data_IF_585271208676
#
_entry.id   IF_585271208676
#
_cell.length_a   1.000
_cell.length_b   1.000
_cell.length_c   1.000
_cell.angle_alpha   90.00
_cell.angle_beta   90.00
_cell.angle_gamma   90.00
#
_symmetry.space_group_name_H-M   'P 1'
#
loop_
_entity.id
_entity.type
_entity.pdbx_description
1 polymer ?
#
# COMPACT_ATOMS: atom_id res chain seq x y z
N UNK A 1 15.63 -9.87 -13.67
CA UNK A 1 14.67 -9.01 -12.58
C UNK A 1 14.03 -8.04 -13.00
N UNK A 2 13.31 -8.08 -13.27
CA UNK A 2 12.04 -6.82 -13.43
C UNK A 2 10.83 -6.75 -13.27
N UNK A 3 10.21 -7.62 -12.31
CA UNK A 3 9.56 -8.28 -11.61
C UNK A 3 9.33 -7.16 -10.38
N UNK A 4 10.54 -6.65 -9.85
CA UNK A 4 10.65 -6.32 -8.46
C UNK A 4 10.57 -4.62 -8.73
N UNK A 5 11.00 -4.10 -9.98
CA UNK A 5 10.50 -2.97 -10.39
C UNK A 5 8.93 -2.38 -10.87
N UNK A 6 8.45 -3.56 -11.26
CA UNK A 6 6.70 -2.99 -11.40
C UNK A 6 5.97 -3.20 -10.21
N UNK A 7 6.55 -4.45 -9.38
CA UNK A 7 5.51 -4.75 -8.08
C UNK A 7 5.86 -2.83 -7.17
N UNK A 8 7.59 -2.36 -7.73
CA UNK A 8 7.22 -1.01 -6.68
C UNK A 8 6.47 -0.46 -7.02
N UNK A 9 6.26 0.14 -8.59
CA UNK A 9 5.49 0.83 -9.08
C UNK A 9 3.96 0.29 -8.63
N UNK A 10 3.75 -0.27 -8.69
CA UNK A 10 2.36 -0.84 -8.39
C UNK A 10 1.97 -0.76 -6.56
N UNK A 11 2.72 -1.25 -6.42
CA UNK A 11 2.13 -1.04 -4.65
C UNK A 11 2.04 0.57 -4.23
N UNK A 12 3.47 1.41 -4.77
CA UNK A 12 3.17 3.21 -4.78
C UNK A 12 1.88 3.18 -5.40
N UNK A 13 1.58 3.46 -6.65
CA UNK A 13 0.04 3.63 -7.50
C UNK A 13 -1.15 3.43 -6.45
N UNK A 14 -1.00 1.98 -5.92
CA UNK A 14 -2.20 1.68 -4.91
C UNK A 14 -2.43 2.17 -4.11
N UNK A 15 -0.98 2.48 -3.34
CA UNK A 15 -1.30 3.81 -2.02
C UNK A 15 -1.50 4.84 -2.27
N UNK A 16 -1.39 5.71 -3.55
CA UNK A 16 -1.52 6.88 -4.10
C UNK A 16 -2.89 6.87 -4.08
N UNK A 17 -3.36 6.10 -4.68
CA UNK A 17 -5.01 6.00 -5.23
C UNK A 17 -5.45 6.27 -3.97
N UNK A 18 -5.44 5.13 -3.05
CA UNK A 18 -6.11 4.78 -1.34
C UNK A 18 -5.80 6.25 -0.65
N UNK A 19 -4.87 6.95 -0.77
CA UNK A 19 -4.44 8.06 0.03
C UNK A 19 -5.26 9.65 -0.41
N UNK A 20 -5.33 9.50 -1.56
CA UNK A 20 -6.15 10.86 -2.37
C UNK A 20 -7.74 10.66 -1.83
N UNK A 21 -7.92 9.53 -2.09
CA UNK A 21 -9.61 9.64 -1.57
C UNK A 21 -10.13 9.30 -0.45
N UNK A 22 -8.87 8.56 0.60
CA UNK A 22 -9.44 8.48 2.38
C UNK A 22 -8.81 9.83 2.92
N UNK A 23 -7.51 9.53 2.61
CA UNK A 23 -6.66 10.77 3.72
C UNK A 23 -5.60 11.58 2.63
N UNK A 24 -6.39 12.81 2.04
CA UNK A 24 -5.99 13.95 1.49
C UNK A 24 -4.99 14.94 1.82
N UNK A 25 -5.11 14.97 3.43
CA UNK A 25 -3.73 15.26 4.26
C UNK A 25 -2.56 14.41 4.32
N UNK A 26 -2.57 13.11 3.89
CA UNK A 26 -0.94 12.20 3.87
C UNK A 26 -0.97 12.18 1.91
N UNK A 27 -1.96 12.82 1.26
CA UNK A 27 -1.22 12.06 -0.49
C UNK A 27 0.23 12.96 -0.54
N UNK A 28 0.39 13.81 0.04
CA UNK A 28 1.47 14.77 -0.75
C UNK A 28 2.77 14.08 0.18
N UNK A 29 2.76 13.22 1.04
CA UNK A 29 3.48 12.55 2.00
C UNK A 29 4.85 11.79 1.62
N UNK A 30 5.36 11.89 0.29
CA UNK A 30 6.11 11.26 -0.64
C UNK A 30 7.18 10.03 0.23
N UNK A 31 7.50 11.02 1.54
CA UNK A 31 8.05 10.03 2.28
C UNK A 31 7.71 8.74 3.16
N UNK A 32 6.60 9.25 3.27
CA UNK A 32 5.67 8.11 3.69
C UNK A 32 5.21 6.78 2.89
N UNK A 33 4.83 7.53 1.66
CA UNK A 33 4.32 6.73 0.19
C UNK A 33 5.56 5.89 0.29
N UNK A 34 6.85 6.50 -0.42
CA UNK A 34 7.93 5.51 -0.19
C UNK A 34 8.15 4.50 0.70
N UNK A 35 8.11 4.94 1.33
CA UNK A 35 8.74 4.14 2.57
C UNK A 35 7.61 2.78 2.78
N UNK A 36 6.46 3.14 2.71
CA UNK A 36 5.24 2.39 2.44
C UNK A 36 5.19 1.34 1.79
N UNK A 37 5.34 1.77 0.44
CA UNK A 37 5.54 1.09 -0.88
C UNK A 37 6.97 0.21 -0.71
N UNK A 38 7.93 0.13 -0.15
CA UNK A 38 8.90 -0.11 0.34
C UNK A 38 9.04 -1.54 0.86
N UNK A 39 8.20 -1.19 2.35
CA UNK A 39 7.55 -2.48 3.22
C UNK A 39 6.86 -3.00 2.43
N UNK A 40 5.66 -3.04 1.76
CA UNK A 40 4.85 -4.28 1.08
C UNK A 40 5.78 -4.63 0.25
N UNK A 41 6.73 -3.89 -1.24
CA UNK A 41 7.47 -4.88 -1.92
C UNK A 41 8.45 -5.87 -1.38
N UNK A 42 8.88 -5.71 -0.17
CA UNK A 42 9.28 -6.33 0.95
C UNK A 42 8.83 -8.21 1.79
N UNK A 43 7.66 -7.44 1.80
CA UNK A 43 6.68 -8.56 2.34
C UNK A 43 5.93 -9.15 1.17
N UNK A 44 5.81 -8.60 0.23
CA UNK A 44 5.77 -9.76 -1.34
C UNK A 44 6.85 -10.49 -1.41
N UNK A 45 7.74 -9.95 -1.87
CA UNK A 45 9.11 -10.56 -2.06
C UNK A 45 9.23 -12.11 -0.87
N UNK A 46 9.34 -11.54 0.41
CA UNK A 46 9.54 -12.50 1.72
C UNK A 46 8.62 -13.53 1.17
N UNK A 47 7.41 -13.36 0.84
CA UNK A 47 5.96 -14.36 0.19
C UNK A 47 6.29 -15.14 -0.11
N UNK A 48 6.83 -14.71 -1.57
CA UNK A 48 7.20 -15.33 -2.99
C UNK A 48 8.31 -16.57 -2.78
N UNK A 49 9.49 -16.04 -1.98
CA UNK A 49 10.64 -16.38 -1.03
C UNK A 49 10.44 -17.67 -0.15
N UNK A 50 9.23 -17.54 0.13
CA UNK A 50 8.43 -18.45 1.44
C UNK A 50 7.69 -19.67 0.09
N UNK A 51 7.39 -19.26 -0.84
CA UNK A 51 6.75 -20.39 -1.66
C UNK A 51 5.11 -20.16 -1.92
N UNK A 52 4.94 -18.89 -1.22
CA UNK A 52 3.76 -18.24 -1.55
C UNK A 52 3.37 -18.03 -3.49
N UNK A 53 2.01 -18.72 -3.81
CA UNK A 53 0.94 -17.93 -4.95
C UNK A 53 1.46 -16.24 -4.81
N UNK A 54 1.24 -15.58 -6.49
CA UNK A 54 1.38 -14.61 -6.63
C UNK A 54 0.27 -13.56 -6.00
N UNK A 55 -0.96 -14.30 -6.12
CA UNK A 55 -2.17 -13.37 -5.19
C UNK A 55 -2.24 -13.59 -3.83
N UNK A 56 -1.61 -14.51 -2.99
CA UNK A 56 -1.26 -14.67 -1.35
C UNK A 56 -0.33 -13.28 -1.06
N UNK A 57 0.72 -13.77 -1.83
CA UNK A 57 2.04 -12.69 -1.73
C UNK A 57 1.51 -10.89 -2.19
N UNK A 58 0.34 -10.92 -2.66
CA UNK A 58 -0.14 -9.90 -3.27
C UNK A 58 -1.27 -9.24 -1.54
N UNK A 59 -1.82 -10.31 -1.28
CA UNK A 59 -2.72 -9.97 -0.09
C UNK A 59 -2.04 -9.73 0.98
N UNK A 60 -0.99 -10.25 1.23
CA UNK A 60 -0.01 -9.90 2.38
C UNK A 60 0.81 -8.76 2.65
N UNK A 61 1.24 -8.51 1.13
CA UNK A 61 1.92 -7.07 0.96
C UNK A 61 1.11 -6.01 1.09
N UNK A 62 -0.47 -6.34 0.72
CA UNK A 62 -1.66 -5.01 1.04
C UNK A 62 -1.99 -5.09 2.13
N UNK A 63 -1.82 -6.04 3.04
CA UNK A 63 -2.01 -5.77 4.73
C UNK A 63 -1.18 -4.98 5.22
N UNK A 64 0.58 -4.70 4.87
CA UNK A 64 1.17 -4.17 5.05
C UNK A 64 0.49 -2.55 4.60
N UNK A 65 0.51 -2.40 3.21
CA UNK A 65 0.24 -1.42 2.33
C UNK A 65 -0.56 -0.21 3.33
N UNK A 66 -1.82 -0.94 3.65
CA UNK A 66 -2.60 -0.46 4.02
C UNK A 66 -2.59 -0.41 6.26
N UNK A 67 -1.74 -0.91 6.54
CA UNK A 67 -1.59 -1.25 7.85
C UNK A 67 -1.66 0.68 8.86
N UNK A 68 -2.85 0.81 9.55
CA UNK A 68 -2.72 2.12 10.26
C UNK A 68 -3.70 2.80 9.82
N UNK A 69 -4.32 2.45 8.36
CA UNK A 69 -5.19 3.67 7.24
C UNK A 69 -6.81 2.97 7.31
N UNK A 70 -6.86 1.70 8.21
CA UNK A 70 -8.34 1.18 8.06
C UNK A 70 -9.47 2.09 8.45
N UNK A 71 -9.14 3.22 9.47
CA UNK A 71 -10.10 4.59 10.00
C UNK A 71 -9.47 6.12 9.33
N UNK A 72 -9.97 6.60 8.69
CA UNK A 72 -9.96 7.83 8.15
C UNK A 72 -10.98 8.87 8.91
N UNK A 73 -10.32 9.68 9.38
CA UNK A 73 -11.24 10.97 9.98
C UNK A 73 -11.54 11.16 8.86
N UNK A 74 -11.59 11.60 7.62
CA UNK A 74 -12.01 12.49 6.85
C UNK A 74 -13.70 11.62 6.12
N UNK A 75 -13.13 10.51 5.34
CA UNK A 75 -14.60 9.29 5.89
C UNK A 75 -15.66 9.73 6.99
N UNK A 76 -15.11 9.73 7.73
CA UNK A 76 -16.19 9.81 9.00
C UNK A 76 -16.58 11.35 9.37
N UNK A 77 -16.00 12.30 8.85
CA UNK A 77 -16.86 13.75 8.47
C UNK A 77 -17.73 13.86 7.19
N UNK A 78 -16.70 13.09 6.02
CA UNK A 78 -17.73 13.32 4.78
C UNK A 78 -19.32 12.35 4.97
N UNK A 79 -18.90 11.47 5.86
CA UNK A 79 -20.31 9.85 6.14
C UNK A 79 -21.64 11.30 6.63
N UNK A 80 -21.15 12.20 7.87
CA UNK A 80 -22.13 12.89 8.34
C UNK A 80 -22.65 13.81 7.87
N UNK A 81 -21.82 14.49 6.99
CA UNK A 81 -22.79 15.71 6.45
C UNK A 81 -23.71 15.25 5.01
#
# INVERSE_FOLDING_TARGET
MTTTKKELSYFRLKLEAYLGEHFPERENDNAFVTARADEALTAYCDAVAQGFSHPEAESMASEVLHRGLHFSKYDTLVSVL
#
